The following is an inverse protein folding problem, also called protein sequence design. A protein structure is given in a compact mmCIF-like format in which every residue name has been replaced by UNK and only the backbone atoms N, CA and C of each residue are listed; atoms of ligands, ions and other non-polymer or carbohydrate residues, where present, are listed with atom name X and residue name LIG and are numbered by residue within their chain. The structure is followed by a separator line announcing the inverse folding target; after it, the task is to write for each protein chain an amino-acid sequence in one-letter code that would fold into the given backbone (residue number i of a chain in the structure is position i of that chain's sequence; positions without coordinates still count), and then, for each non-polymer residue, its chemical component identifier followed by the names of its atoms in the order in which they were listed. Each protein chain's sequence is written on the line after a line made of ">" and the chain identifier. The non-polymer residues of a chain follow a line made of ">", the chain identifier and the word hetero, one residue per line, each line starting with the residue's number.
data_IF_428622522167
#
_entry.id   IF_428622522167
#
_cell.length_a   1.000
_cell.length_b   1.000
_cell.length_c   1.000
_cell.angle_alpha   90.00
_cell.angle_beta   90.00
_cell.angle_gamma   90.00
#
_symmetry.space_group_name_H-M   'P 1'
#
loop_
_entity.id
_entity.type
_entity.pdbx_description
1 polymer ?
#
# COMPACT_ATOMS: atom_id res chain seq x y z
N UNK A 1 19.75 20.37 5.23
CA UNK A 1 20.32 19.87 3.79
C UNK A 1 21.05 18.76 3.71
N UNK A 2 21.70 18.13 4.76
CA UNK A 2 22.52 16.86 4.79
C UNK A 2 21.46 15.57 5.27
N UNK A 3 20.62 15.94 5.85
CA UNK A 3 19.95 15.07 6.07
C UNK A 3 18.70 14.94 5.62
N UNK A 4 18.24 15.52 4.76
CA UNK A 4 17.65 15.68 3.52
C UNK A 4 17.88 14.87 2.29
N UNK A 5 19.38 14.87 2.15
CA UNK A 5 19.86 14.53 0.58
C UNK A 5 20.46 12.84 1.35
N UNK A 6 20.95 13.17 2.73
CA UNK A 6 21.38 11.11 2.79
C UNK A 6 19.85 10.27 2.73
N UNK A 7 18.52 11.00 3.15
CA UNK A 7 17.34 10.60 3.15
C UNK A 7 17.36 10.39 1.67
N UNK A 8 17.24 10.77 0.75
CA UNK A 8 17.00 10.40 -0.72
C UNK A 8 17.93 9.69 -1.68
N UNK A 9 18.94 9.94 -0.45
CA UNK A 9 19.97 8.33 -0.94
C UNK A 9 19.18 7.22 -0.39
N UNK A 10 19.24 7.04 0.76
CA UNK A 10 18.69 5.58 1.28
C UNK A 10 17.33 5.35 0.79
N UNK A 11 16.47 6.39 0.04
CA UNK A 11 14.92 6.05 -0.55
C UNK A 11 15.40 5.69 -2.02
N UNK A 12 16.54 6.05 -2.78
CA UNK A 12 16.71 5.62 -4.00
C UNK A 12 17.34 4.47 -3.48
N UNK A 13 18.39 3.68 -2.51
CA UNK A 13 18.81 2.25 -2.48
C UNK A 13 17.70 1.31 -1.64
N UNK A 14 16.65 2.24 -1.91
CA UNK A 14 15.32 1.22 -1.00
C UNK A 14 15.43 0.99 0.27
N UNK A 15 16.05 1.56 1.10
CA UNK A 15 16.28 1.34 2.53
C UNK A 15 15.63 2.43 3.18
N UNK A 16 13.99 2.28 3.09
CA UNK A 16 12.74 3.18 3.05
C UNK A 16 13.23 3.46 4.65
N UNK A 17 13.20 2.14 5.82
CA UNK A 17 13.08 2.50 7.33
C UNK A 17 14.46 3.80 7.32
N UNK A 18 15.38 3.46 6.87
CA UNK A 18 16.65 4.62 7.04
C UNK A 18 16.49 5.80 6.43
N UNK A 19 15.65 5.79 5.28
CA UNK A 19 15.21 7.21 4.49
C UNK A 19 13.83 8.04 5.56
N UNK A 20 13.25 7.37 5.88
CA UNK A 20 12.12 7.80 7.08
C UNK A 20 12.82 8.41 7.97
N UNK A 21 13.43 7.83 8.33
CA UNK A 21 14.14 8.21 9.99
C UNK A 21 15.17 9.55 9.83
N UNK A 22 15.44 9.73 8.49
CA UNK A 22 16.80 10.68 7.92
C UNK A 22 15.32 11.89 7.23
N UNK A 23 14.65 11.65 7.11
CA UNK A 23 13.42 12.42 6.51
C UNK A 23 12.62 12.92 7.81
N UNK A 24 12.29 12.47 8.84
CA UNK A 24 12.05 12.75 10.44
C UNK A 24 12.90 14.02 10.87
N UNK A 25 13.83 13.51 11.30
CA UNK A 25 15.15 14.44 11.77
C UNK A 25 15.37 15.71 11.04
N UNK A 26 15.04 15.61 9.81
CA UNK A 26 14.84 16.80 8.79
C UNK A 26 14.17 17.18 9.13
N UNK A 27 12.81 17.13 9.27
CA UNK A 27 11.68 17.95 9.39
C UNK A 27 11.47 18.68 10.73
N UNK A 28 11.66 17.83 11.38
CA UNK A 28 12.30 18.19 12.99
C UNK A 28 12.83 19.13 13.34
N UNK A 29 14.02 19.67 12.41
CA UNK A 29 15.10 20.45 12.53
C UNK A 29 14.53 21.72 11.21
N UNK A 30 13.72 21.49 10.99
CA UNK A 30 12.91 22.99 9.97
C UNK A 30 12.13 23.44 10.83
N UNK A 31 12.31 24.66 11.67
CA UNK A 31 11.35 25.14 12.37
C UNK A 31 11.09 26.54 11.62
N UNK A 32 10.90 26.37 9.99
CA UNK A 32 10.73 27.24 9.22
C UNK A 32 9.30 27.45 8.25
N UNK A 33 8.98 28.28 8.24
CA UNK A 33 7.72 28.66 7.50
C UNK A 33 7.24 27.52 6.61
N UNK A 34 6.23 26.63 6.56
CA UNK A 34 6.09 25.80 5.55
C UNK A 34 5.92 25.95 4.16
N UNK A 35 6.30 27.40 3.34
CA UNK A 35 6.51 27.84 2.10
C UNK A 35 7.78 27.87 1.80
N UNK A 36 8.30 27.14 2.29
CA UNK A 36 9.63 27.18 1.70
C UNK A 36 10.16 26.12 0.86
N UNK A 37 10.59 26.42 -0.55
CA UNK A 37 10.47 24.93 -1.16
C UNK A 37 11.46 24.01 -1.17
N UNK A 38 12.45 24.35 -0.24
CA UNK A 38 12.76 23.08 0.38
C UNK A 38 12.46 22.21 1.63
N UNK A 39 11.25 22.98 2.16
CA UNK A 39 10.23 21.95 3.43
C UNK A 39 9.42 21.31 1.80
N UNK A 40 8.84 21.80 1.23
CA UNK A 40 8.02 21.27 0.47
C UNK A 40 8.10 20.19 -0.08
N UNK A 41 9.75 20.25 -0.58
CA UNK A 41 10.48 18.81 -1.07
C UNK A 41 10.57 18.18 -0.32
N UNK A 42 11.27 18.28 0.93
CA UNK A 42 11.61 17.02 2.27
C UNK A 42 10.13 16.70 1.99
N UNK A 43 9.22 17.38 2.93
CA UNK A 43 8.03 16.68 3.44
C UNK A 43 7.12 15.85 1.79
N UNK A 44 7.25 16.25 0.45
CA UNK A 44 6.94 15.51 -0.27
C UNK A 44 7.88 13.97 -0.24
N UNK A 45 9.21 14.34 -0.21
CA UNK A 45 9.82 13.04 -0.27
C UNK A 45 9.58 12.12 0.93
N UNK A 46 9.51 12.68 1.96
CA UNK A 46 8.97 12.08 3.07
C UNK A 46 7.79 11.26 2.99
N UNK A 47 6.60 11.65 2.32
CA UNK A 47 5.03 11.20 2.29
C UNK A 47 5.44 10.31 1.36
N UNK A 48 6.50 9.79 -0.29
CA UNK A 48 6.59 9.04 -0.62
C UNK A 48 7.19 7.81 -0.63
N UNK A 49 7.80 8.43 0.60
CA UNK A 49 9.03 7.15 1.64
C UNK A 49 7.64 6.63 2.11
N UNK A 50 6.82 7.20 3.55
CA UNK A 50 5.84 6.74 4.05
C UNK A 50 4.80 5.75 3.34
N UNK A 51 4.39 6.15 1.90
CA UNK A 51 3.31 5.62 1.23
C UNK A 51 3.65 4.28 0.84
N UNK A 52 5.64 3.92 0.44
CA UNK A 52 6.19 2.98 -0.13
C UNK A 52 6.18 2.23 1.13
N UNK A 53 5.98 2.12 2.49
CA UNK A 53 6.14 1.78 3.83
C UNK A 53 4.58 1.38 3.77
N UNK A 54 3.55 1.44 3.14
CA UNK A 54 2.54 1.46 3.52
C UNK A 54 2.36 2.53 4.81
N UNK A 55 2.74 3.28 5.44
CA UNK A 55 2.04 4.10 6.43
C UNK A 55 1.67 5.12 6.01
N UNK A 56 0.38 5.12 5.45
CA UNK A 56 -0.28 5.53 5.13
C UNK A 56 -0.92 7.03 5.85
N UNK A 57 -1.38 6.95 6.92
CA UNK A 57 -1.39 7.92 8.37
C UNK A 57 -0.43 9.06 8.21
N UNK A 58 1.02 8.17 8.53
CA UNK A 58 2.04 9.75 8.18
C UNK A 58 2.11 10.25 6.17
N UNK A 59 1.98 9.08 5.40
CA UNK A 59 1.88 9.68 4.10
C UNK A 59 0.82 10.93 3.98
N UNK A 60 0.06 10.96 4.09
CA UNK A 60 -1.29 11.59 4.27
C UNK A 60 -1.03 13.05 5.07
N UNK A 61 -0.55 12.93 6.18
CA UNK A 61 -0.12 14.10 7.22
C UNK A 61 0.94 15.20 6.44
N UNK A 62 1.82 14.21 5.86
CA UNK A 62 2.81 15.63 5.12
C UNK A 62 2.08 15.90 3.94
N UNK A 63 1.34 15.21 2.87
CA UNK A 63 0.26 15.25 1.79
C UNK A 63 -0.29 16.96 2.27
N UNK A 64 -1.14 16.90 3.32
CA UNK A 64 -1.95 17.36 3.99
C UNK A 64 -1.22 19.12 4.47
N UNK A 65 -0.25 18.96 5.32
CA UNK A 65 0.56 19.90 5.57
C UNK A 65 1.42 20.88 4.13
N UNK A 66 1.44 19.74 2.87
CA UNK A 66 1.88 20.23 2.08
C UNK A 66 0.20 21.33 1.05
N UNK A 67 -0.66 20.60 0.83
CA UNK A 67 -1.84 21.07 0.37
C UNK A 67 -2.30 22.23 1.21
N UNK A 68 -2.07 22.24 2.57
CA UNK A 68 -2.60 23.34 3.36
C UNK A 68 -1.33 24.65 2.94
N UNK A 69 -0.51 24.77 2.10
CA UNK A 69 0.43 25.83 2.54
C UNK A 69 0.38 26.15 0.93
N UNK A 70 0.48 25.36 0.03
CA UNK A 70 0.81 25.33 -1.74
C UNK A 70 -0.28 23.94 -2.09
N UNK A 71 -1.85 24.68 -2.54
CA UNK A 71 -2.90 23.92 -2.88
C UNK A 71 -2.47 23.16 -4.25
N UNK A 72 -1.56 23.78 -5.25
CA UNK A 72 -1.17 22.95 -6.21
C UNK A 72 -0.13 22.91 -6.46
N UNK A 73 0.56 22.02 -5.46
CA UNK A 73 1.95 21.73 -5.26
C UNK A 73 1.95 20.19 -6.08
N UNK A 74 2.39 19.90 -7.17
CA UNK A 74 2.71 18.82 -8.11
C UNK A 74 1.20 18.04 -7.42
N UNK A 75 1.22 16.38 -7.38
CA UNK A 75 0.22 15.41 -7.60
C UNK A 75 -0.39 15.35 -6.19
N UNK A 76 -0.17 16.29 -5.29
CA UNK A 76 -0.54 16.04 -3.94
C UNK A 76 -2.17 16.22 -3.81
N UNK A 77 -2.88 17.05 -4.64
CA UNK A 77 -4.33 16.83 -4.37
C UNK A 77 -4.57 15.92 -4.49
N UNK A 78 -4.40 14.97 -6.18
CA UNK A 78 -4.74 14.24 -6.60
C UNK A 78 -4.22 12.50 -5.68
N UNK A 79 -3.41 12.56 -4.65
CA UNK A 79 -2.80 12.00 -3.87
C UNK A 79 -3.41 11.80 -2.55
N UNK A 80 -4.38 13.11 -2.16
CA UNK A 80 -5.39 13.21 -1.16
C UNK A 80 -6.76 12.54 -1.50
N UNK A 81 -7.20 12.94 -2.50
CA UNK A 81 -8.63 12.41 -3.49
C UNK A 81 -8.28 11.21 -3.06
N UNK A 82 -7.58 10.77 -3.94
CA UNK A 82 -7.13 9.00 -3.91
C UNK A 82 -7.12 8.28 -2.22
N UNK A 83 -6.65 8.50 -1.68
CA UNK A 83 -6.62 8.28 -0.26
C UNK A 83 -8.20 8.60 0.74
N UNK A 84 -8.58 9.75 0.34
CA UNK A 84 -9.62 10.39 0.96
C UNK A 84 -10.76 8.77 1.46
N UNK A 85 -10.98 8.04 0.49
CA UNK A 85 -12.21 6.74 0.92
C UNK A 85 -11.34 5.92 1.78
N UNK A 86 -9.71 5.94 1.46
CA UNK A 86 -9.07 5.17 2.47
C UNK A 86 -9.42 5.61 4.21
N UNK A 87 -9.14 6.74 4.34
CA UNK A 87 -9.23 7.57 5.45
C UNK A 87 -10.41 7.30 6.14
N UNK A 88 -12.08 7.34 5.61
CA UNK A 88 -13.17 7.12 5.73
C UNK A 88 -13.48 5.42 6.20
N UNK A 89 -13.17 4.26 5.43
CA UNK A 89 -13.12 3.09 5.64
C UNK A 89 -12.01 2.03 5.97
N UNK A 90 -12.13 1.66 7.40
CA UNK A 90 -11.10 0.97 7.95
C UNK A 90 -10.86 -0.15 8.02
N UNK A 91 -12.11 -1.05 7.20
CA UNK A 91 -11.34 -2.12 5.99
C UNK A 91 -10.33 -2.00 5.11
N UNK A 92 -10.67 -1.04 4.06
CA UNK A 92 -9.87 -0.73 3.14
C UNK A 92 -8.50 -0.03 3.48
N UNK A 93 -8.78 0.32 4.74
CA UNK A 93 -6.81 1.03 5.12
C UNK A 93 -6.49 -0.11 5.74
N UNK A 94 -7.33 -1.33 6.51
CA UNK A 94 -6.49 -3.21 6.94
C UNK A 94 -6.12 -3.63 5.69
N UNK A 95 -6.88 -3.51 4.73
CA UNK A 95 -6.65 -4.49 3.79
C UNK A 95 -4.95 -4.01 2.50
N UNK A 96 -4.63 -2.92 2.37
CA UNK A 96 -3.47 -2.28 2.25
C UNK A 96 -2.12 -2.22 3.23
N UNK A 97 -2.70 -2.06 4.78
CA UNK A 97 -1.72 -1.36 5.71
C UNK A 97 -1.33 -3.46 6.62
N UNK A 98 -1.88 -3.88 6.54
CA UNK A 98 -1.49 -5.15 7.08
C UNK A 98 -0.47 -5.88 6.47
N UNK A 99 0.68 -6.35 7.45
CA UNK A 99 1.51 -7.22 7.43
C UNK A 99 0.95 -8.24 5.82
N UNK A 100 2.25 -8.65 5.04
CA UNK A 100 1.96 -9.64 4.20
C UNK A 100 1.14 -11.16 4.82
N UNK A 101 1.37 -11.75 5.93
CA UNK A 101 0.71 -12.78 6.43
C UNK A 101 -0.36 -12.70 7.26
N UNK A 102 -0.88 -11.91 7.66
CA UNK A 102 -2.45 -11.30 7.93
C UNK A 102 -2.94 -11.01 6.65
N UNK A 103 -2.56 -10.12 5.63
CA UNK A 103 -3.24 -10.21 4.15
C UNK A 103 -3.32 -11.45 3.33
N UNK A 104 -2.36 -12.41 4.02
CA UNK A 104 -2.89 -13.75 2.99
C UNK A 104 -4.56 -14.67 4.00
N UNK A 105 -3.98 -14.01 5.31
CA UNK A 105 -5.15 -14.55 6.33
C UNK A 105 -6.53 -13.90 5.75
N UNK A 106 -6.60 -12.66 5.57
CA UNK A 106 -8.15 -11.78 5.28
C UNK A 106 -8.48 -12.24 3.71
N UNK A 107 -7.33 -12.37 2.70
CA UNK A 107 -7.47 -12.99 1.34
C UNK A 107 -8.49 -14.10 1.32
N UNK A 108 -7.61 -15.30 2.35
CA UNK A 108 -8.20 -16.17 2.70
C UNK A 108 -9.65 -16.22 2.92
N UNK A 109 -9.94 -15.97 4.44
CA UNK A 109 -11.42 -15.36 4.86
C UNK A 109 -12.17 -14.82 3.68
N UNK A 110 -11.98 -14.19 2.71
CA UNK A 110 -12.54 -13.25 1.69
C UNK A 110 -12.97 -14.66 0.38
N UNK A 111 -12.10 -15.20 0.56
CA UNK A 111 -11.97 -16.50 -0.46
C UNK A 111 -13.60 -17.75 -0.09
N UNK A 112 -13.12 -17.76 1.04
CA UNK A 112 -14.28 -19.08 1.71
C UNK A 112 -15.28 -18.30 2.17
N UNK A 113 -15.63 -17.02 2.61
CA UNK A 113 -16.76 -16.69 3.00
C UNK A 113 -17.65 -15.59 1.82
N UNK A 114 -17.16 -15.30 1.17
CA UNK A 114 -17.18 -14.19 -0.01
C UNK A 114 -18.19 -15.39 -1.22
N UNK A 115 -17.07 -16.19 -1.35
CA UNK A 115 -17.23 -16.90 -2.52
C UNK A 115 -17.72 -17.73 -2.48
N UNK A 116 -17.92 -18.98 -0.88
CA UNK A 116 -18.47 -19.97 -0.70
C UNK A 116 -17.42 -21.32 -0.84
N UNK A 117 -15.68 -21.04 -1.19
CA UNK A 117 -15.17 -21.73 -1.93
C UNK A 117 -13.95 -22.33 -0.79
N UNK A 118 -13.75 -23.94 -0.91
CA UNK A 118 -12.81 -24.56 -0.20
C UNK A 118 -11.60 -24.22 -0.63
N UNK A 119 -10.48 -23.28 0.19
CA UNK A 119 -8.97 -23.01 -0.35
C UNK A 119 -8.13 -24.58 -0.17
N UNK A 120 -7.17 -24.35 -1.21
CA UNK A 120 -6.68 -25.63 -1.19
C UNK A 120 -5.20 -24.80 -1.11
N UNK A 121 -5.01 -24.33 -1.36
CA UNK A 121 -3.57 -23.79 -1.41
C UNK A 121 -3.76 -22.38 -1.54
N UNK A 122 -2.44 -21.70 -1.16
CA UNK A 122 -2.04 -20.48 -1.19
C UNK A 122 -0.70 -20.60 -0.88
N UNK A 123 -0.22 -19.03 -1.60
CA UNK A 123 1.04 -18.44 -2.05
C UNK A 123 0.92 -17.30 -1.77
N UNK A 124 1.90 -16.41 -1.30
CA UNK A 124 2.62 -15.00 -1.04
C UNK A 124 3.19 -15.17 -2.46
N UNK A 125 3.14 -13.71 -3.04
CA UNK A 125 3.58 -13.45 -4.24
C UNK A 125 3.92 -11.81 -3.88
N UNK A 126 4.75 -10.81 -4.76
CA UNK A 126 5.75 -9.41 -4.46
C UNK A 126 5.12 -8.78 -4.51
N UNK A 127 3.41 -8.69 -4.62
CA UNK A 127 2.77 -7.48 -4.54
C UNK A 127 1.44 -7.93 -3.93
N UNK A 128 1.28 -9.10 -3.53
CA UNK A 128 -0.06 -9.71 -3.18
C UNK A 128 -0.18 -11.15 -3.06
N UNK A 129 -0.92 -12.31 -3.06
CA UNK A 129 -1.27 -13.59 -2.79
C UNK A 129 -1.83 -14.70 -4.13
N UNK A 130 -1.43 -15.45 -4.20
CA UNK A 130 -2.55 -16.39 -4.91
C UNK A 130 -3.17 -17.33 -4.48
N UNK A 131 -4.59 -17.77 -4.48
CA UNK A 131 -5.02 -18.32 -3.50
C UNK A 131 -5.78 -19.66 -4.91
N UNK A 132 -5.42 -20.53 -4.62
CA UNK A 132 -6.12 -21.62 -5.09
C UNK A 132 -7.70 -22.75 -4.16
N UNK A 133 -8.37 -21.74 -5.43
CA UNK A 133 -9.72 -22.69 -4.35
C UNK A 133 -10.84 -23.59 -5.24
N UNK A 134 -11.52 -24.89 -4.33
CA UNK A 134 -12.29 -25.62 -4.90
C UNK A 134 -13.77 -24.90 -4.73
N UNK A 135 -15.04 -25.31 -5.61
CA UNK A 135 -16.46 -25.41 -4.87
C UNK A 135 -16.37 -26.04 -4.29
N UNK A 136 -16.93 -26.11 -3.23
CA UNK A 136 -17.93 -27.33 -2.18
C UNK A 136 -19.42 -26.98 -2.72
N UNK A 137 -19.68 -28.09 -3.40
CA UNK A 137 -20.74 -28.91 -4.41
C UNK A 137 -21.34 -30.01 -3.15
N UNK A 138 -21.18 -30.10 -2.12
CA UNK A 138 -21.40 -31.22 -1.64
C UNK A 138 -22.92 -31.71 -1.51
N UNK A 139 -23.52 -30.94 -1.81
CA UNK A 139 -25.07 -30.98 -2.06
C UNK A 139 -25.22 -31.52 -3.33
N UNK A 140 -24.37 -31.65 -4.22
CA UNK A 140 -25.05 -31.99 -5.67
C UNK A 140 -24.55 -33.79 -5.79
N UNK A 141 -25.61 -34.19 -5.91
CA UNK A 141 -25.59 -36.00 -6.61
C UNK A 141 -24.79 -36.03 -7.51
N UNK A 142 -24.12 -35.30 -8.71
CA UNK A 142 -23.92 -35.84 -9.58
C UNK A 142 -22.24 -35.25 -9.57
N UNK A 143 -21.30 -36.53 -10.12
CA UNK A 143 -19.94 -36.22 -10.32
C UNK A 143 -19.46 -34.81 -11.30
N UNK A 144 -19.90 -33.77 -10.65
CA UNK A 144 -19.37 -32.74 -11.17
C UNK A 144 -17.34 -32.47 -11.00
N UNK A 145 -16.98 -33.14 -11.80
CA UNK A 145 -15.20 -32.59 -12.09
C UNK A 145 -14.67 -30.83 -11.00
N UNK A 146 -14.81 -30.96 -9.56
CA UNK A 146 -14.08 -29.54 -8.83
C UNK A 146 -13.60 -29.23 -9.59
N UNK A 147 -13.22 -28.38 -10.56
CA UNK A 147 -12.79 -27.38 -11.15
C UNK A 147 -11.91 -25.98 -10.29
N UNK A 148 -10.64 -26.44 -9.94
CA UNK A 148 -10.07 -25.26 -9.54
C UNK A 148 -9.91 -24.01 -9.67
N UNK A 149 -10.17 -22.78 -8.85
CA UNK A 149 -10.39 -21.59 -9.32
C UNK A 149 -8.82 -20.29 -8.73
N UNK A 150 -8.52 -19.96 -9.50
CA UNK A 150 -7.22 -19.04 -8.90
C UNK A 150 -7.87 -17.60 -8.87
N UNK A 151 -7.32 -17.49 -7.49
CA UNK A 151 -7.64 -15.63 -7.05
C UNK A 151 -6.48 -15.08 -7.23
N UNK A 152 -6.32 -14.33 -7.82
CA UNK A 152 -5.03 -13.17 -7.33
C UNK A 152 -5.39 -11.50 -6.22
N UNK A 153 -5.00 -11.86 -5.63
CA UNK A 153 -4.87 -10.00 -4.54
C UNK A 153 -4.13 -9.62 -4.52
N UNK A 154 -4.59 -8.09 -4.89
CA UNK A 154 -3.25 -7.29 -5.57
C UNK A 154 -3.13 -6.13 -4.30
N UNK A 155 -2.09 -5.93 -3.72
CA UNK A 155 -2.86 -5.29 -2.79
C UNK A 155 -1.99 -3.62 -3.20
N UNK A 156 -1.76 -3.25 -4.60
CA UNK A 156 -0.88 -2.73 -5.43
C UNK A 156 -1.97 -1.53 -6.00
N UNK A 157 -2.29 -0.71 -5.95
CA UNK A 157 -3.09 0.32 -7.12
C UNK A 157 -3.00 0.18 -8.51
N UNK A 158 -1.28 -0.07 -8.69
CA UNK A 158 -0.77 0.02 -10.22
C UNK A 158 -0.96 -1.17 -11.13
N UNK A 159 -1.48 -0.33 -12.23
CA UNK A 159 -2.00 -1.63 -13.11
C UNK A 159 -0.85 -2.84 -13.00
N UNK A 160 -1.78 -3.87 -13.01
CA UNK A 160 -1.14 -5.50 -12.91
C UNK A 160 -0.89 -5.55 -14.41
N UNK A 161 0.84 -5.58 -14.21
CA UNK A 161 1.33 -5.92 -15.62
C UNK A 161 1.65 -7.39 -15.94
N UNK A 162 2.19 -7.62 -16.88
CA UNK A 162 1.95 -9.35 -17.43
C UNK A 162 3.39 -10.25 -16.90
N UNK A 163 4.43 -8.56 -16.62
CA UNK A 163 5.62 -9.49 -15.55
C UNK A 163 4.87 -9.87 -13.68
N UNK A 164 3.74 -9.38 -13.17
CA UNK A 164 2.84 -9.74 -12.02
C UNK A 164 2.45 -11.22 -12.08
N UNK A 165 1.70 -11.32 -13.96
CA UNK A 165 1.37 -12.47 -13.69
C UNK A 165 1.69 -13.90 -13.84
N UNK A 166 2.85 -13.65 -14.21
CA UNK A 166 4.48 -14.63 -14.77
C UNK A 166 5.08 -14.84 -13.90
N UNK A 167 5.00 -14.02 -12.50
CA UNK A 167 5.71 -14.68 -11.14
C UNK A 167 5.20 -15.56 -10.41
#
# INVERSE_FOLDING_TARGET
>A
KCFTERGLCYFDANSLEKAAFEFDRALKLTTAKNSNPDTLRLRYAAAACYEKMRDLDRAIEQWEAIHTTTPGYKDVADKLNQYRDLRSNDYMKEYLTVGAESFLKLCKAVTEQAFALSVQSQKEIKQGCAIIALEDNSEKWMNVRKQPKLFIYSRDSDIIGDSFLRS
#
